data_IF_268024039660
#
_entry.id   IF_268024039660
#
_cell.length_a   1.000
_cell.length_b   1.000
_cell.length_c   1.000
_cell.angle_alpha   90.00
_cell.angle_beta   90.00
_cell.angle_gamma   90.00
#
_symmetry.space_group_name_H-M   'P 1'
#
loop_
_entity.id
_entity.type
_entity.pdbx_description
1 polymer ?
#
# COMPACT_ATOMS: atom_id res chain seq x y z
N UNK A 1 11.83 47.92 -17.28
CA UNK A 1 11.93 47.14 -15.78
C UNK A 1 11.41 45.72 -16.12
N UNK A 2 12.19 44.78 -17.05
CA UNK A 2 11.89 43.68 -16.38
C UNK A 2 11.14 43.12 -15.24
N UNK A 3 9.96 42.55 -14.80
CA UNK A 3 9.58 42.06 -13.93
C UNK A 3 10.77 41.13 -13.13
N UNK A 4 11.37 41.35 -12.43
CA UNK A 4 12.38 39.96 -11.92
C UNK A 4 10.90 38.45 -11.91
N UNK A 5 11.23 37.87 -12.38
CA UNK A 5 9.99 36.76 -12.42
C UNK A 5 10.48 36.22 -11.42
N UNK A 6 8.85 35.78 -10.84
CA UNK A 6 8.84 34.94 -9.71
C UNK A 6 9.94 33.46 -9.93
N UNK A 7 10.79 33.70 -8.89
CA UNK A 7 11.62 32.40 -9.14
C UNK A 7 11.01 31.50 -7.84
N UNK A 8 10.34 30.49 -8.40
CA UNK A 8 10.01 29.13 -8.11
C UNK A 8 11.03 28.65 -7.61
N UNK A 9 11.16 28.15 -6.15
CA UNK A 9 12.30 27.53 -5.28
C UNK A 9 11.76 26.78 -4.59
N UNK A 10 12.92 25.41 -4.93
CA UNK A 10 12.71 24.64 -4.06
C UNK A 10 12.80 24.58 -2.92
N UNK A 11 12.71 24.28 -2.02
CA UNK A 11 12.40 24.73 -0.41
C UNK A 11 12.62 22.93 0.46
N UNK A 12 12.14 22.25 -0.16
CA UNK A 12 12.07 20.56 0.49
C UNK A 12 11.88 19.54 -0.50
N UNK A 13 12.39 18.60 -0.40
CA UNK A 13 12.30 17.00 -0.82
C UNK A 13 12.36 15.77 0.37
N UNK A 14 11.14 15.18 0.08
CA UNK A 14 10.57 14.01 0.73
C UNK A 14 9.94 12.63 0.11
N UNK A 15 10.53 11.52 0.98
CA UNK A 15 9.60 10.00 0.29
C UNK A 15 8.32 9.78 1.20
N UNK A 16 7.91 9.23 0.65
CA UNK A 16 6.57 8.63 1.20
C UNK A 16 6.49 7.16 1.26
N UNK A 17 6.22 6.43 2.58
CA UNK A 17 5.90 4.87 2.60
C UNK A 17 4.96 4.50 3.28
N UNK A 18 4.72 3.06 3.62
CA UNK A 18 3.56 3.16 4.78
C UNK A 18 4.25 2.13 5.92
N UNK A 19 4.40 2.73 6.77
CA UNK A 19 5.31 1.82 8.17
C UNK A 19 4.60 1.50 9.30
N UNK A 20 4.65 0.67 9.91
CA UNK A 20 4.07 0.49 11.11
C UNK A 20 4.81 -0.50 12.12
N UNK A 21 4.77 -0.04 13.21
CA UNK A 21 5.26 -1.05 14.50
C UNK A 21 4.43 -1.65 14.93
N UNK A 22 4.26 -3.14 14.38
CA UNK A 22 2.97 -3.94 14.95
C UNK A 22 3.67 -4.52 16.28
N UNK A 23 2.44 -4.48 17.32
CA UNK A 23 2.99 -5.38 18.36
C UNK A 23 2.44 -6.92 18.58
N UNK A 24 3.10 -7.57 18.87
CA UNK A 24 3.42 -8.62 18.81
C UNK A 24 2.78 -9.48 19.86
N UNK A 25 2.61 -8.70 21.32
CA UNK A 25 2.65 -9.09 22.43
C UNK A 25 0.31 -8.41 22.79
N UNK A 26 -0.01 -8.94 23.22
CA UNK A 26 -1.20 -8.73 24.10
C UNK A 26 -1.05 -7.32 24.30
N UNK A 27 -1.73 -6.08 24.45
CA UNK A 27 -1.49 -4.68 25.43
C UNK A 27 -2.36 -5.01 26.57
N UNK A 28 -3.20 -5.52 26.92
CA UNK A 28 -4.23 -6.12 27.44
C UNK A 28 -4.28 -4.53 28.05
N UNK A 29 -4.98 -4.30 29.61
CA UNK A 29 -5.20 -3.00 30.27
C UNK A 29 -4.60 -1.87 30.25
N UNK A 30 -3.45 -2.27 29.90
CA UNK A 30 -2.61 -1.10 29.84
C UNK A 30 -2.15 -0.63 28.64
N UNK A 31 -2.83 -1.08 27.58
CA UNK A 31 -3.02 -0.09 26.46
C UNK A 31 -2.17 0.67 25.62
N UNK A 32 -2.33 1.67 25.33
CA UNK A 32 -1.29 2.95 24.41
C UNK A 32 -0.59 3.04 24.65
N UNK A 33 -0.25 3.15 26.47
CA UNK A 33 1.08 4.10 27.06
C UNK A 33 2.54 2.93 26.80
N UNK A 34 1.59 1.47 27.30
CA UNK A 34 2.31 0.52 27.13
C UNK A 34 3.30 0.51 25.86
N UNK A 35 2.58 0.43 24.71
CA UNK A 35 2.75 0.36 23.28
C UNK A 35 3.46 1.66 23.07
N UNK A 36 3.39 2.83 23.58
CA UNK A 36 4.24 4.00 22.90
C UNK A 36 5.71 3.36 23.76
N UNK A 37 5.76 3.50 25.09
CA UNK A 37 6.94 2.38 25.90
C UNK A 37 7.99 1.47 24.78
N UNK A 38 6.87 0.35 24.39
CA UNK A 38 7.88 -0.77 23.73
C UNK A 38 8.46 0.11 22.53
N UNK A 39 7.36 0.74 21.82
CA UNK A 39 8.12 1.13 20.71
C UNK A 39 9.39 2.52 20.67
N UNK A 40 8.96 3.07 21.56
CA UNK A 40 10.21 3.90 21.77
C UNK A 40 11.61 3.13 22.51
N UNK A 41 11.65 1.77 23.38
CA UNK A 41 12.47 0.78 23.63
C UNK A 41 13.23 0.63 22.38
N UNK A 42 12.13 0.40 21.65
CA UNK A 42 12.74 -0.89 20.02
C UNK A 42 13.36 0.16 19.36
N UNK A 43 12.68 1.41 19.25
CA UNK A 43 13.40 1.97 18.23
C UNK A 43 14.69 3.09 18.47
N UNK A 44 14.72 3.26 20.39
CA UNK A 44 15.69 3.74 21.13
C UNK A 44 17.36 2.70 21.07
N UNK A 45 17.25 1.60 20.40
CA UNK A 45 17.94 0.78 20.40
C UNK A 45 19.35 1.29 19.81
N UNK A 46 18.80 1.98 18.67
CA UNK A 46 19.22 2.30 17.40
C UNK A 46 20.23 3.40 17.71
N UNK A 47 21.70 3.73 18.15
CA UNK A 47 22.63 4.83 18.89
C UNK A 47 22.28 5.85 17.17
N UNK A 48 22.05 5.17 16.46
CA UNK A 48 21.83 6.35 15.15
C UNK A 48 20.47 7.45 15.43
N UNK A 49 19.56 6.74 16.03
CA UNK A 49 18.23 7.86 16.24
C UNK A 49 18.15 8.01 17.42
N UNK A 50 17.60 9.97 17.15
CA UNK A 50 17.26 10.60 18.35
C UNK A 50 15.96 11.31 18.27
N UNK A 51 15.93 12.08 19.39
CA UNK A 51 14.39 12.60 19.46
C UNK A 51 13.15 12.08 18.86
N UNK A 52 13.10 10.77 19.64
CA UNK A 52 11.70 9.82 19.28
C UNK A 52 10.76 10.42 20.28
N UNK A 53 9.41 10.77 19.18
CA UNK A 53 8.48 11.63 20.08
C UNK A 53 6.91 11.43 19.51
N UNK A 54 6.07 10.48 20.21
CA UNK A 54 4.59 10.38 19.89
C UNK A 54 3.83 11.66 20.56
N UNK A 55 3.16 12.66 19.38
CA UNK A 55 2.17 13.54 19.38
C UNK A 55 0.81 13.11 18.76
N UNK A 56 -0.64 14.22 19.47
CA UNK A 56 -1.44 14.10 19.04
C UNK A 56 -2.06 12.79 19.49
N UNK A 57 -2.82 12.64 19.88
CA UNK A 57 -3.94 11.38 20.20
C UNK A 57 -5.38 11.68 20.64
N UNK A 58 -5.99 10.40 19.85
CA UNK A 58 -7.47 10.37 19.84
C UNK A 58 -7.71 8.98 21.05
N UNK A 59 -8.36 8.66 22.23
CA UNK A 59 -8.23 7.52 23.20
C UNK A 59 -8.90 6.53 22.06
N UNK A 60 -9.27 6.16 20.84
CA UNK A 60 -9.91 5.25 20.58
C UNK A 60 -8.64 4.29 19.74
N UNK A 61 -8.13 3.09 20.64
CA UNK A 61 -7.81 2.72 20.36
C UNK A 61 -8.40 1.11 20.25
N UNK A 62 -8.63 0.27 19.10
CA UNK A 62 -9.24 -1.04 18.72
C UNK A 62 -8.26 -1.97 18.86
N UNK A 63 -8.31 -2.03 20.49
CA UNK A 63 -7.55 -3.76 21.63
C UNK A 63 -7.46 -5.09 20.58
N UNK A 64 -8.78 -4.98 20.09
CA UNK A 64 -8.70 -6.75 19.72
C UNK A 64 -7.54 -6.88 19.38
N UNK A 65 -7.03 -7.84 19.99
CA UNK A 65 -5.50 -8.54 19.63
C UNK A 65 -6.19 -10.19 19.28
N UNK A 66 -6.09 -10.23 17.87
CA UNK A 66 -6.42 -11.69 17.14
C UNK A 66 -5.15 -13.02 17.33
N UNK A 67 -5.08 -13.46 18.38
CA UNK A 67 -4.15 -14.34 18.30
C UNK A 67 -4.30 -15.27 17.00
N UNK A 68 -2.74 -15.18 16.49
CA UNK A 68 -2.51 -15.63 15.09
C UNK A 68 -2.10 -14.40 14.19
N UNK A 69 -2.24 -13.44 14.18
CA UNK A 69 -1.61 -12.13 14.11
C UNK A 69 -0.28 -12.47 13.85
N UNK A 70 0.46 -13.82 13.38
CA UNK A 70 1.91 -14.22 13.11
C UNK A 70 2.37 -13.30 12.06
N UNK A 71 3.56 -12.69 12.75
CA UNK A 71 5.01 -12.03 11.77
C UNK A 71 4.58 -12.10 10.12
N UNK A 72 4.03 -10.75 9.90
CA UNK A 72 3.72 -10.51 8.49
C UNK A 72 4.46 -8.72 8.29
N UNK A 73 4.30 -8.72 6.93
CA UNK A 73 4.50 -7.22 6.37
C UNK A 73 3.34 -6.65 6.17
N UNK A 74 2.94 -5.32 6.34
CA UNK A 74 1.58 -4.63 5.99
C UNK A 74 0.78 -5.47 5.15
N UNK A 75 1.35 -6.35 4.02
CA UNK A 75 0.92 -6.26 2.77
C UNK A 75 -0.16 -7.69 3.21
N UNK A 76 0.15 -8.90 4.08
CA UNK A 76 -0.13 -9.80 4.21
C UNK A 76 -1.17 -9.67 5.25
N UNK A 77 -1.55 -8.60 6.23
CA UNK A 77 -2.75 -8.27 7.52
C UNK A 77 -3.93 -7.67 7.00
N UNK A 78 -4.65 -8.60 7.22
CA UNK A 78 -5.47 -8.59 7.13
C UNK A 78 -6.27 -6.57 8.48
N UNK A 79 -5.51 -6.80 8.99
CA UNK A 79 -6.14 -5.72 10.09
C UNK A 79 -4.51 -5.01 10.87
N UNK A 80 -4.11 -4.14 10.88
CA UNK A 80 -3.44 -3.30 11.49
C UNK A 80 -2.82 -3.81 13.27
N UNK A 81 -2.34 -4.54 13.96
CA UNK A 81 -2.34 -3.97 15.62
C UNK A 81 -1.10 -3.52 16.03
N UNK A 82 -1.18 -3.24 17.10
CA UNK A 82 -2.72 -2.20 17.15
C UNK A 82 -3.19 -1.21 16.06
N UNK A 83 -4.73 -1.16 16.35
CA UNK A 83 -5.08 0.27 15.47
C UNK A 83 -4.94 1.35 15.91
N UNK A 84 -4.21 1.71 15.35
CA UNK A 84 -3.87 3.63 15.94
C UNK A 84 -4.83 4.65 15.51
N UNK A 85 -5.85 5.68 16.29
CA UNK A 85 -6.42 6.61 15.68
C UNK A 85 -5.28 7.72 15.38
N UNK A 86 -5.63 8.81 15.02
CA UNK A 86 -5.10 9.94 14.84
C UNK A 86 -3.95 10.12 15.86
N UNK A 87 -2.79 9.60 15.29
CA UNK A 87 -1.13 9.80 15.72
C UNK A 87 -0.35 10.27 15.19
N UNK A 88 0.84 10.83 15.83
CA UNK A 88 2.00 10.90 14.99
C UNK A 88 3.19 10.38 15.83
N UNK A 89 4.03 9.38 15.21
CA UNK A 89 5.66 9.42 15.61
C UNK A 89 6.61 9.64 14.74
N UNK A 90 7.17 10.85 15.44
CA UNK A 90 8.36 11.13 14.96
C UNK A 90 10.12 10.86 15.43
N UNK A 91 10.98 10.91 14.52
CA UNK A 91 12.25 10.25 15.35
C UNK A 91 13.58 11.32 14.22
N UNK A 92 14.65 11.17 14.28
CA UNK A 92 15.37 11.40 13.61
C UNK A 92 16.60 10.41 13.59
N UNK A 93 16.94 10.33 12.36
CA UNK A 93 18.39 9.11 12.03
C UNK A 93 19.53 9.68 11.41
N UNK A 94 20.07 9.38 11.57
CA UNK A 94 21.66 9.51 11.02
C UNK A 94 21.76 8.16 10.22
N UNK A 95 22.47 8.27 8.93
CA UNK A 95 22.75 7.21 7.77
C UNK A 95 23.93 7.30 7.61
N UNK A 96 25.09 6.97 7.61
CA UNK A 96 26.79 7.61 7.14
C UNK A 96 26.59 7.07 6.32
N UNK A 97 27.22 8.06 4.81
CA UNK A 97 27.38 7.72 3.49
C UNK A 97 27.68 5.95 2.85
N UNK A 98 29.01 5.61 4.19
CA UNK A 98 29.47 4.28 4.05
C UNK A 98 28.29 3.29 3.96
N UNK A 99 27.58 3.20 4.81
CA UNK A 99 25.85 2.59 5.72
C UNK A 99 25.29 2.61 4.54
N UNK A 100 25.12 3.90 3.77
CA UNK A 100 23.96 4.29 3.25
C UNK A 100 24.52 3.12 1.44
N UNK A 101 26.00 2.76 1.01
CA UNK A 101 26.10 2.15 -0.13
C UNK A 101 26.13 0.69 0.59
N UNK A 102 26.29 -0.10 1.60
CA UNK A 102 25.75 -0.83 2.20
C UNK A 102 24.58 -1.75 1.19
N UNK A 103 23.52 -0.74 1.92
CA UNK A 103 22.43 -0.99 2.21
C UNK A 103 21.52 -0.31 0.91
N UNK A 104 22.32 0.23 -0.09
CA UNK A 104 21.35 0.70 -1.67
C UNK A 104 22.19 -0.32 -2.37
N UNK A 105 21.58 -1.36 -3.33
CA UNK A 105 21.64 -2.05 -4.30
C UNK A 105 22.56 -1.09 -5.67
N UNK A 106 24.08 -1.48 -5.91
CA UNK A 106 24.95 -0.83 -6.64
C UNK A 106 24.77 -0.09 -7.63
N UNK A 107 23.49 -0.09 -7.92
CA UNK A 107 22.97 0.59 -9.38
C UNK A 107 22.26 2.52 -8.99
N UNK A 108 22.47 2.23 -7.63
CA UNK A 108 21.96 3.45 -6.99
C UNK A 108 23.08 4.29 -6.05
N UNK A 109 23.48 5.36 -6.13
CA UNK A 109 24.17 6.10 -5.76
C UNK A 109 23.78 6.59 -4.02
N UNK A 110 24.84 6.38 -3.07
CA UNK A 110 24.19 7.20 -1.42
C UNK A 110 23.42 8.40 -2.05
N UNK A 111 22.44 8.85 -1.03
CA UNK A 111 22.50 10.20 -0.90
C UNK A 111 23.17 11.35 -0.22
N UNK A 112 22.62 12.44 -0.79
CA UNK A 112 24.02 13.87 -0.25
C UNK A 112 23.29 14.02 1.08
N UNK A 113 22.64 13.40 1.84
CA UNK A 113 21.84 13.74 3.16
C UNK A 113 22.80 12.35 3.85
N UNK A 114 23.19 12.36 5.36
CA UNK A 114 23.41 11.95 6.40
C UNK A 114 21.93 11.82 7.41
N UNK A 115 21.93 12.58 7.31
CA UNK A 115 20.63 13.11 8.54
C UNK A 115 18.63 13.08 7.77
N UNK A 116 18.43 12.48 8.48
CA UNK A 116 16.43 12.24 8.05
C UNK A 116 15.66 12.04 8.80
N UNK A 117 14.79 12.97 9.44
CA UNK A 117 13.51 13.00 9.82
C UNK A 117 12.54 12.04 9.05
N UNK A 118 12.09 10.81 10.26
CA UNK A 118 11.05 10.35 9.62
C UNK A 118 9.73 10.50 10.79
N UNK A 119 8.80 10.79 10.05
CA UNK A 119 7.03 11.17 10.49
C UNK A 119 6.39 10.10 10.31
N UNK A 120 5.35 9.18 10.85
CA UNK A 120 4.93 8.28 10.72
C UNK A 120 3.24 8.79 11.25
N UNK A 121 2.35 9.04 10.52
CA UNK A 121 0.91 9.37 10.89
C UNK A 121 0.39 8.56 10.47
N UNK A 122 -0.43 7.82 11.89
CA UNK A 122 -1.21 6.83 11.59
C UNK A 122 -2.90 7.64 11.51
N UNK A 123 -3.32 7.39 10.28
CA UNK A 123 -4.36 8.17 9.68
C UNK A 123 -5.51 6.49 9.76
N UNK A 124 -6.78 7.27 9.68
CA UNK A 124 -7.78 6.27 8.70
C UNK A 124 -7.84 5.79 7.86
N UNK A 125 -7.04 4.36 7.63
CA UNK A 125 -7.15 3.52 7.13
C UNK A 125 -5.85 2.84 7.04
N UNK A 126 -4.41 3.67 6.55
CA UNK A 126 -3.12 3.52 6.57
C UNK A 126 -2.51 4.29 7.21
N UNK A 127 -1.26 3.81 7.96
CA UNK A 127 -0.09 4.91 8.26
C UNK A 127 1.06 5.14 7.04
N UNK A 128 1.36 6.17 7.31
CA UNK A 128 1.77 6.88 6.01
C UNK A 128 2.55 7.28 6.87
N UNK A 129 3.94 7.32 6.52
CA UNK A 129 5.60 7.92 6.56
C UNK A 129 6.23 8.28 5.82
N UNK A 130 6.47 9.63 6.19
CA UNK A 130 7.31 10.90 5.77
C UNK A 130 8.90 10.68 5.88
N UNK A 131 9.38 10.62 4.91
CA UNK A 131 11.47 10.83 4.98
C UNK A 131 11.94 11.64 4.30
N UNK A 132 11.79 12.87 5.58
CA UNK A 132 13.05 14.03 5.09
C UNK A 132 14.09 14.02 5.11
N UNK A 133 15.17 13.74 4.28
CA UNK A 133 16.21 14.06 4.04
C UNK A 133 16.65 15.53 4.48
N UNK A 134 17.87 16.09 5.43
CA UNK A 134 17.73 17.51 5.64
C UNK A 134 18.47 18.28 4.79
N UNK A 135 18.88 17.36 3.46
CA UNK A 135 19.96 18.30 2.04
C UNK A 135 18.49 17.86 1.04
N UNK A 136 18.40 18.47 0.29
CA UNK A 136 17.50 18.38 -1.00
C UNK A 136 18.41 17.27 -2.01
N UNK A 137 17.23 16.48 -1.81
CA UNK A 137 17.63 15.52 -3.03
C UNK A 137 17.01 15.08 -4.13
N UNK A 138 17.28 14.76 -5.16
CA UNK A 138 16.89 14.68 -6.38
C UNK A 138 16.05 13.27 -6.74
N UNK A 139 16.01 12.24 -5.58
CA UNK A 139 15.21 11.19 -5.63
C UNK A 139 15.30 10.75 -4.12
N UNK A 140 14.56 11.74 -3.39
CA UNK A 140 14.16 11.63 -1.62
C UNK A 140 13.61 10.01 -1.96
N UNK A 141 12.97 9.82 -2.42
CA UNK A 141 12.13 7.84 -2.15
C UNK A 141 13.39 6.88 -1.92
N UNK A 142 14.72 7.18 -2.14
CA UNK A 142 15.24 6.02 -1.80
C UNK A 142 15.67 6.12 -0.70
N UNK A 143 15.45 7.33 -0.02
CA UNK A 143 15.43 7.39 1.70
C UNK A 143 14.57 6.39 2.57
N UNK A 144 13.56 6.73 1.89
CA UNK A 144 12.67 5.28 2.68
C UNK A 144 13.01 3.90 2.27
N UNK A 145 13.39 3.84 1.53
CA UNK A 145 13.89 1.99 1.01
C UNK A 145 14.94 1.82 1.66
N UNK A 146 16.21 3.32 2.06
CA UNK A 146 17.71 2.73 2.69
C UNK A 146 16.93 2.27 5.09
N UNK A 147 16.08 3.81 5.08
CA UNK A 147 15.76 3.50 6.43
C UNK A 147 15.01 1.68 6.33
N UNK A 148 14.17 1.71 5.88
CA UNK A 148 13.33 0.60 5.66
C UNK A 148 14.50 -0.54 5.98
N UNK A 149 14.96 -0.72 4.92
CA UNK A 149 16.26 -1.72 4.82
C UNK A 149 17.19 -2.00 6.04
N UNK A 150 17.34 -0.87 6.33
CA UNK A 150 18.73 -0.58 7.53
C UNK A 150 17.28 -1.11 9.04
N UNK A 151 16.39 -0.64 9.45
CA UNK A 151 15.33 -1.07 10.63
C UNK A 151 15.25 -2.60 10.20
N UNK A 152 14.81 -2.82 9.18
CA UNK A 152 15.15 -4.37 9.15
C UNK A 152 15.38 -5.51 9.56
N UNK A 153 17.01 -5.33 8.65
CA UNK A 153 18.34 -5.37 9.26
C UNK A 153 18.93 -5.96 10.42
N UNK A 154 18.74 -4.17 11.02
CA UNK A 154 19.02 -4.05 12.53
C UNK A 154 18.40 -4.84 13.66
N UNK A 155 17.15 -4.60 13.76
CA UNK A 155 16.24 -4.59 14.77
C UNK A 155 15.26 -6.21 14.50
N UNK A 156 15.52 -6.45 16.13
CA UNK A 156 14.82 -7.59 16.31
C UNK A 156 13.99 -7.04 17.77
N UNK A 157 12.90 -7.72 17.62
CA UNK A 157 12.45 -7.83 19.02
C UNK A 157 10.98 -8.55 19.06
N UNK A 158 11.06 -9.51 20.31
CA UNK A 158 9.87 -10.15 20.94
C UNK A 158 8.46 -9.62 20.83
N UNK A 159 8.84 -8.45 20.68
CA UNK A 159 7.49 -7.32 21.33
C UNK A 159 6.85 -6.69 20.17
N UNK A 160 7.92 -5.90 19.75
CA UNK A 160 7.59 -5.35 18.78
C UNK A 160 8.41 -5.53 17.07
N UNK A 161 7.21 -5.33 15.87
CA UNK A 161 8.13 -5.92 14.68
C UNK A 161 7.76 -4.37 13.80
N UNK A 162 8.90 -4.38 13.46
CA UNK A 162 8.89 -3.16 11.86
C UNK A 162 8.17 -4.16 10.81
N UNK A 163 7.33 -3.25 10.25
CA UNK A 163 6.06 -4.54 8.91
C UNK A 163 5.94 -2.92 7.99
N UNK A 164 6.08 -3.22 7.15
CA UNK A 164 5.25 -2.12 5.59
C UNK A 164 4.65 -2.44 4.70
N UNK A 165 3.78 -1.31 4.10
CA UNK A 165 3.20 -2.04 2.88
C UNK A 165 4.23 -2.02 1.61
N UNK A 166 5.53 -3.03 1.47
CA UNK A 166 6.52 -2.63 0.21
C UNK A 166 7.20 -1.65 0.26
N UNK A 167 8.35 -1.55 -0.55
CA UNK A 167 9.55 0.04 -0.09
C UNK A 167 8.90 1.15 -0.53
N UNK A 168 7.86 1.15 -1.77
CA UNK A 168 6.64 1.78 -1.72
C UNK A 168 5.71 1.61 -2.20
N UNK A 169 4.38 1.53 -2.13
CA UNK A 169 3.44 1.18 -2.93
C UNK A 169 3.55 2.52 -4.32
N UNK A 170 3.29 3.61 -3.90
CA UNK A 170 3.46 4.54 -4.41
C UNK A 170 4.79 5.37 -4.65
N UNK A 171 5.09 4.75 -5.69
CA UNK A 171 6.69 5.36 -6.13
C UNK A 171 6.94 6.37 -6.70
N UNK A 172 6.70 7.84 -5.68
CA UNK A 172 6.74 9.34 -5.82
C UNK A 172 8.13 9.81 -5.00
N UNK A 173 8.40 10.85 -5.53
CA UNK A 173 9.50 11.53 -5.37
C UNK A 173 8.64 12.90 -5.52
N UNK A 174 8.38 13.49 -4.02
CA UNK A 174 7.88 14.98 -3.34
C UNK A 174 8.82 15.88 -3.28
N UNK A 175 8.60 16.80 -4.03
CA UNK A 175 9.25 18.01 -4.07
C UNK A 175 8.28 19.35 -3.38
N UNK A 176 8.82 20.22 -2.81
CA UNK A 176 8.14 21.82 -2.38
C UNK A 176 8.36 22.67 -2.98
N UNK A 177 7.88 23.49 -3.48
CA UNK A 177 8.77 24.97 -4.06
C UNK A 177 7.79 25.54 -3.24
N UNK A 178 8.31 27.02 -2.66
CA UNK A 178 7.71 28.15 -2.86
C UNK A 178 7.68 28.76 -3.88
N UNK A 179 6.21 29.44 -4.02
CA UNK A 179 5.45 30.23 -4.93
C UNK A 179 4.90 31.76 -4.45
N UNK A 180 4.82 32.30 -5.30
CA UNK A 180 3.95 33.99 -5.08
C UNK A 180 2.97 33.21 -5.22
N UNK A 181 2.31 32.89 -6.15
CA UNK A 181 1.26 32.41 -6.15
C UNK A 181 0.28 32.78 -5.15
N UNK A 182 -1.24 32.76 -4.59
CA UNK A 182 -1.67 32.87 -3.20
C UNK A 182 -2.54 31.42 -3.05
N UNK A 183 -2.36 31.09 -4.16
CA UNK A 183 -3.28 29.29 -4.52
C UNK A 183 -2.03 28.31 -4.00
N UNK A 184 -2.54 27.32 -3.32
CA UNK A 184 -1.50 25.79 -3.57
C UNK A 184 -2.09 25.10 -4.82
N UNK A 185 -1.15 24.75 -5.19
CA UNK A 185 -1.24 23.88 -6.42
C UNK A 185 -0.27 22.83 -6.23
N UNK A 186 -0.95 21.42 -6.58
CA UNK A 186 -0.28 20.06 -6.36
C UNK A 186 0.07 19.26 -7.73
N UNK A 187 1.13 19.49 -8.57
CA UNK A 187 1.03 18.75 -10.08
C UNK A 187 1.93 17.43 -10.01
N UNK A 188 1.06 16.57 -10.51
CA UNK A 188 1.55 15.15 -10.58
C UNK A 188 1.96 14.44 -11.42
N UNK A 189 3.13 14.26 -11.75
CA UNK A 189 3.69 13.71 -13.33
C UNK A 189 4.37 12.25 -13.08
N UNK A 190 3.27 11.18 -14.02
CA UNK A 190 3.74 10.05 -14.16
C UNK A 190 5.23 9.68 -14.96
N UNK A 191 6.12 9.12 -13.98
CA UNK A 191 7.33 9.01 -15.06
C UNK A 191 7.71 7.31 -14.71
N UNK A 192 8.87 7.18 -15.02
CA UNK A 192 9.33 5.82 -15.66
C UNK A 192 10.33 5.83 -14.26
N UNK A 193 10.02 4.68 -13.52
CA UNK A 193 10.33 4.23 -12.12
C UNK A 193 9.87 5.07 -10.94
N UNK A 194 9.77 6.42 -10.80
CA UNK A 194 9.19 6.89 -9.56
C UNK A 194 8.40 8.27 -9.63
N UNK A 195 6.80 8.21 -10.21
CA UNK A 195 6.53 9.55 -10.14
C UNK A 195 6.49 10.55 -9.08
N UNK A 196 6.78 11.49 -9.85
CA UNK A 196 7.07 13.03 -9.38
C UNK A 196 5.78 14.00 -9.00
N UNK A 197 5.82 14.49 -7.97
CA UNK A 197 4.45 15.33 -7.12
C UNK A 197 5.58 16.61 -6.64
N UNK A 198 5.10 18.00 -7.56
CA UNK A 198 5.40 18.82 -7.16
C UNK A 198 4.22 19.45 -6.73
N UNK A 199 4.83 20.24 -5.31
CA UNK A 199 3.56 20.72 -4.54
C UNK A 199 4.26 22.21 -4.35
N UNK A 200 3.33 23.75 -4.78
CA UNK A 200 3.68 24.85 -4.72
C UNK A 200 2.68 25.50 -3.40
N UNK A 201 3.51 26.03 -2.45
CA UNK A 201 3.24 27.01 -1.16
C UNK A 201 3.73 28.04 -1.55
N UNK A 202 2.10 29.17 -0.74
CA UNK A 202 2.55 30.27 -1.19
C UNK A 202 3.80 30.63 -0.24
N UNK A 203 4.45 31.71 -0.64
CA UNK A 203 5.88 32.66 0.20
C UNK A 203 4.93 33.22 1.25
N UNK A 204 3.90 33.18 1.11
CA UNK A 204 3.42 34.04 2.85
C UNK A 204 3.18 32.86 3.73
N UNK A 205 3.00 31.61 3.43
CA UNK A 205 2.63 30.29 4.55
C UNK A 205 3.96 30.28 5.44
N UNK A 206 4.54 30.52 6.57
CA UNK A 206 5.38 29.99 7.66
C UNK A 206 5.62 29.00 7.39
N UNK A 207 7.45 29.46 7.41
CA UNK A 207 8.25 27.92 7.03
C UNK A 207 7.78 26.73 8.15
N UNK A 208 7.49 27.23 9.10
CA UNK A 208 7.39 26.04 10.17
C UNK A 208 5.93 25.02 10.17
N UNK A 209 4.56 25.84 9.24
CA UNK A 209 3.76 25.39 8.82
C UNK A 209 3.67 24.54 7.98
N UNK A 210 4.57 24.80 7.11
CA UNK A 210 4.78 23.82 5.77
C UNK A 210 4.24 23.04 5.56
N UNK A 211 5.15 21.89 6.58
CA UNK A 211 5.31 20.78 6.38
C UNK A 211 3.81 20.15 7.06
N UNK A 212 3.38 20.82 8.15
CA UNK A 212 1.55 20.17 8.54
C UNK A 212 0.62 20.05 7.97
N UNK A 213 1.07 21.39 6.49
CA UNK A 213 -0.21 21.98 5.66
C UNK A 213 0.26 21.07 4.60
N UNK A 214 1.00 20.15 4.37
CA UNK A 214 1.49 19.13 3.09
C UNK A 214 0.77 18.35 3.90
N UNK A 215 1.27 17.98 4.76
CA UNK A 215 0.60 16.16 5.78
C UNK A 215 -1.15 16.65 5.33
N UNK A 216 -1.21 17.32 5.71
CA UNK A 216 -2.80 17.55 6.04
C UNK A 216 -3.20 17.80 4.57
N UNK A 217 -2.70 18.35 3.82
CA UNK A 217 -3.14 17.95 1.44
C UNK A 217 -3.30 16.58 1.51
N UNK A 218 -1.97 15.97 1.64
CA UNK A 218 -1.85 14.62 1.12
C UNK A 218 -2.24 13.78 1.76
N UNK A 219 -2.37 13.42 3.14
CA UNK A 219 -2.59 12.23 3.95
C UNK A 219 -3.42 11.27 3.45
N UNK A 220 -4.46 12.20 3.31
CA UNK A 220 -6.12 11.45 3.26
C UNK A 220 -5.53 9.90 1.42
N UNK A 221 -5.26 11.09 1.04
CA UNK A 221 -5.55 10.45 -0.47
C UNK A 221 -4.17 9.48 -0.48
N UNK A 222 -2.71 9.52 -0.33
CA UNK A 222 -2.15 8.21 -0.33
C UNK A 222 -2.46 7.24 0.61
N UNK A 223 -2.77 7.72 2.53
CA UNK A 223 -3.74 6.50 2.97
C UNK A 223 -4.78 5.72 2.46
N UNK A 224 -5.95 6.75 1.66
CA UNK A 224 -6.41 5.47 0.80
C UNK A 224 -6.23 4.83 -0.30
N UNK A 225 -5.03 5.36 -0.60
CA UNK A 225 -4.24 4.30 -1.99
C UNK A 225 -3.47 3.19 -1.58
N UNK A 226 -2.89 3.45 -0.43
CA UNK A 226 -2.59 2.30 0.69
C UNK A 226 -3.36 1.30 1.03
N UNK A 227 -4.61 1.73 1.32
CA UNK A 227 -5.60 0.86 2.11
C UNK A 227 -5.75 0.20 1.25
N UNK A 228 -6.10 0.79 -0.45
CA UNK A 228 -6.54 0.20 -1.53
C UNK A 228 -5.55 -0.94 -2.01
N UNK A 229 -4.03 -0.72 -1.80
CA UNK A 229 -3.44 -1.85 -2.31
C UNK A 229 -3.10 -2.92 -1.23
N UNK A 230 -3.51 -2.24 -0.25
CA UNK A 230 -3.78 -3.67 0.85
C UNK A 230 -4.42 -4.55 1.18
N UNK A 231 -5.65 -4.49 0.68
CA UNK A 231 -7.10 -4.57 0.22
C UNK A 231 -6.90 -5.70 -0.64
N UNK A 232 -6.67 -4.64 -2.24
CA UNK A 232 -6.12 -5.68 -3.24
C UNK A 232 -5.19 -6.81 -2.84
N UNK A 233 -4.51 -6.88 -2.01
CA UNK A 233 -3.08 -7.94 -2.09
C UNK A 233 -3.97 -8.78 -1.33
N UNK A 234 -4.50 -9.02 0.03
CA UNK A 234 -5.52 -9.88 0.64
C UNK A 234 -6.76 -10.62 -0.51
N UNK A 235 -7.26 -10.11 -0.97
CA UNK A 235 -8.49 -10.18 -1.51
C UNK A 235 -7.78 -11.49 -2.92
N UNK A 236 -6.64 -10.69 -3.22
CA UNK A 236 -6.14 -12.22 -4.40
C UNK A 236 -5.48 -12.79 -4.12
N UNK A 237 -4.72 -12.61 -2.55
CA UNK A 237 -4.25 -14.06 -1.82
C UNK A 237 -4.85 -15.28 -1.81
N UNK A 238 -6.85 -14.29 -1.30
CA UNK A 238 -7.83 -15.47 -0.65
C UNK A 238 -8.55 -15.65 -1.92
N UNK A 239 -8.28 -15.40 -3.07
CA UNK A 239 -9.07 -15.75 -4.43
C UNK A 239 -7.78 -17.07 -4.89
N UNK A 240 -6.68 -16.55 -4.94
CA UNK A 240 -5.70 -17.96 -5.27
C UNK A 240 -6.18 -18.72 -4.21
N UNK A 241 -5.91 -18.52 -2.76
CA UNK A 241 -6.82 -19.68 -1.98
C UNK A 241 -7.88 -20.79 -2.68
N UNK A 242 -8.59 -20.31 -2.99
CA UNK A 242 -9.65 -20.78 -3.96
C UNK A 242 -9.46 -21.36 -5.01
N UNK A 243 -8.67 -20.72 -5.76
CA UNK A 243 -7.84 -21.36 -6.95
C UNK A 243 -7.40 -22.38 -7.34
N UNK A 244 -6.51 -22.15 -6.12
CA UNK A 244 -5.32 -23.96 -5.76
C UNK A 244 -6.34 -25.06 -5.10
N UNK A 245 -7.51 -24.77 -4.53
CA UNK A 245 -8.18 -25.34 -4.00
C UNK A 245 -8.97 -26.44 -4.67
N UNK A 246 -9.43 -26.05 -5.93
CA UNK A 246 -10.22 -26.24 -7.07
C UNK A 246 -9.21 -27.39 -8.15
N UNK A 247 -8.46 -26.73 -8.25
CA UNK A 247 -6.82 -27.63 -9.26
C UNK A 247 -6.77 -28.60 -8.64
N UNK A 248 -6.04 -28.76 -7.28
CA UNK A 248 -5.98 -29.78 -6.40
C UNK A 248 -7.26 -30.29 -6.91
N UNK A 249 -8.40 -30.19 -6.42
CA UNK A 249 -9.69 -31.02 -6.57
C UNK A 249 -8.91 -32.27 -7.72
N UNK A 250 -9.12 -31.08 -9.41
CA UNK A 250 -9.43 -31.60 -10.39
C UNK A 250 -7.84 -32.40 -10.58
N UNK A 251 -7.21 -32.11 -10.48
CA UNK A 251 -5.78 -32.55 -10.48
C UNK A 251 -5.83 -34.28 -9.50
N UNK A 252 -6.27 -34.12 -9.27
CA UNK A 252 -6.60 -35.42 -7.92
C UNK A 252 -7.91 -36.23 -8.75
N UNK A 253 -8.82 -35.95 -9.14
CA UNK A 253 -9.50 -36.54 -10.16
C UNK A 253 -9.03 -36.92 -11.19
N UNK A 254 -8.45 -36.08 -11.93
CA UNK A 254 -7.92 -37.08 -13.19
C UNK A 254 -6.60 -37.93 -13.11
N UNK A 255 -5.99 -37.84 -11.76
CA UNK A 255 -4.46 -38.93 -12.06
C UNK A 255 -4.71 -40.41 -11.76
N UNK A 256 -5.73 -40.43 -10.94
CA UNK A 256 -6.11 -41.81 -10.53
C UNK A 256 -7.66 -42.28 -10.83
N UNK A 257 -8.28 -42.79 -11.28
CA UNK A 257 -10.27 -43.80 -11.08
C UNK A 257 -9.77 -44.47 -10.41
N UNK A 258 -9.38 -45.10 -10.21
CA UNK A 258 -8.57 -46.74 -9.48
C UNK A 258 -8.26 -46.69 -8.47
N UNK A 259 -7.60 -45.33 -7.86
CA UNK A 259 -6.64 -45.33 -6.62
C UNK A 259 -7.31 -44.00 -5.32
N UNK A 260 -8.32 -43.52 -6.39
CA UNK A 260 -8.62 -42.54 -5.36
C UNK A 260 -9.75 -42.58 -4.10
N UNK A 261 -9.98 -43.71 -3.64
CA UNK A 261 -10.26 -43.81 -2.39
C UNK A 261 -9.62 -44.00 -1.32
N UNK A 262 -8.29 -43.48 -1.52
CA UNK A 262 -7.36 -43.48 -0.18
C UNK A 262 -6.47 -41.83 -0.05
N UNK A 263 -6.50 -41.55 -1.37
CA UNK A 263 -5.97 -40.42 -1.51
C UNK A 263 -6.76 -39.03 -1.07
N UNK A 264 -8.65 -39.37 -1.54
CA UNK A 264 -9.58 -38.31 -1.42
C UNK A 264 -9.81 -37.83 -0.17
N UNK A 265 -8.78 -37.58 0.80
CA UNK A 265 -9.21 -36.86 1.89
C UNK A 265 -9.06 -35.84 2.22
N UNK A 266 -8.94 -34.89 0.89
CA UNK A 266 -8.81 -33.20 0.84
C UNK A 266 -10.28 -33.31 0.45
N UNK A 267 -11.32 -33.12 1.47
CA UNK A 267 -12.41 -32.67 1.03
C UNK A 267 -12.36 -31.29 0.74
N UNK A 268 -12.52 -30.93 -0.90
CA UNK A 268 -12.88 -29.47 -1.75
C UNK A 268 -14.66 -29.06 -0.74
N UNK A 269 -14.71 -28.70 -0.20
CA UNK A 269 -15.88 -27.78 0.62
C UNK A 269 -16.47 -26.99 -0.36
N UNK A 270 -17.04 -27.35 -1.59
CA UNK A 270 -17.89 -26.19 -2.15
C UNK A 270 -18.68 -25.52 -1.75
N UNK A 271 -19.76 -25.58 -0.85
CA UNK A 271 -20.09 -24.82 -0.34
C UNK A 271 -19.46 -23.23 0.28
N UNK A 272 -18.50 -23.94 1.26
CA UNK A 272 -17.53 -22.61 1.78
C UNK A 272 -17.09 -22.07 0.63
N UNK A 273 -16.29 -22.65 -0.51
CA UNK A 273 -16.34 -21.69 -1.19
C UNK A 273 -16.82 -20.93 -2.59
N UNK A 274 -18.30 -21.52 -2.56
CA UNK A 274 -19.10 -20.23 -3.01
C UNK A 274 -19.46 -19.36 -2.28
N UNK A 275 -19.51 -19.33 -0.43
CA UNK A 275 -19.93 -18.52 0.58
C UNK A 275 -18.70 -17.28 0.57
N UNK A 276 -17.03 -17.96 0.12
CA UNK A 276 -16.06 -16.99 0.01
C UNK A 276 -16.00 -16.35 -1.14
N UNK A 277 -16.55 -16.60 -2.22
CA UNK A 277 -16.55 -15.75 -3.37
C UNK A 277 -17.65 -14.69 -3.23
N UNK A 278 -18.75 -15.41 -2.36
CA UNK A 278 -19.93 -14.25 -2.13
C UNK A 278 -19.29 -12.82 -1.40
N UNK A 279 -18.65 -13.95 -0.18
CA UNK A 279 -17.64 -12.67 0.43
C UNK A 279 -16.69 -12.20 -0.14
N UNK A 280 -15.89 -12.26 -1.02
CA UNK A 280 -15.08 -11.37 -2.02
C UNK A 280 -15.82 -10.56 -2.73
N UNK A 281 -16.66 -10.78 -3.65
CA UNK A 281 -17.46 -9.53 -4.35
C UNK A 281 -18.18 -8.64 -3.22
N UNK A 282 -18.64 -9.45 -2.32
CA UNK A 282 -19.36 -8.17 -1.32
C UNK A 282 -18.33 -7.13 -0.83
N UNK A 283 -17.23 -7.91 -0.54
CA UNK A 283 -15.93 -7.12 -0.32
C UNK A 283 -15.53 -6.14 -0.78
N UNK A 284 -15.69 -6.30 -2.40
CA UNK A 284 -15.10 -5.69 -3.17
C UNK A 284 -15.90 -3.98 -3.38
N UNK A 285 -17.38 -4.55 -3.61
CA UNK A 285 -18.61 -3.83 -3.79
C UNK A 285 -18.43 -2.47 -2.47
N UNK A 286 -17.65 -3.35 -1.14
CA UNK A 286 -17.98 -2.14 -0.13
C UNK A 286 -16.46 -1.61 -0.11
N UNK A 287 -15.29 -2.05 -0.82
CA UNK A 287 -14.16 -1.45 -0.88
C UNK A 287 -14.31 -0.54 -1.93
N UNK A 288 -15.03 -0.04 -3.36
CA UNK A 288 -15.59 0.54 -3.85
C UNK A 288 -16.08 1.87 -3.14
N UNK A 289 -16.94 1.44 -2.70
CA UNK A 289 -18.01 2.47 -2.13
C UNK A 289 -17.31 3.17 -0.82
N UNK A 290 -16.90 2.27 -0.28
CA UNK A 290 -15.48 3.32 0.98
C UNK A 290 -14.24 4.36 0.34
N UNK A 291 -13.83 3.87 -1.37
CA UNK A 291 -12.98 4.57 -2.11
C UNK A 291 -13.96 5.89 -2.69
N UNK A 292 -15.28 6.04 -3.03
CA UNK A 292 -15.48 6.60 -3.46
C UNK A 292 -16.51 8.22 -2.30
N UNK A 293 -16.84 7.00 -1.33
CA UNK A 293 -16.84 8.30 -0.42
C UNK A 293 -15.50 9.05 0.73
N UNK A 294 -14.63 8.70 0.58
CA UNK A 294 -13.19 9.08 1.11
C UNK A 294 -12.65 10.25 -0.06
N UNK A 295 -12.46 9.59 -1.79
CA UNK A 295 -12.88 10.68 -2.26
C UNK A 295 -13.41 11.88 -2.63
N UNK A 296 -14.60 11.72 -2.55
CA UNK A 296 -15.95 12.85 -1.82
C UNK A 296 -15.26 13.53 -1.47
N UNK A 297 -14.66 13.11 0.20
CA UNK A 297 -14.65 13.83 1.17
C UNK A 297 -13.13 14.67 0.95
N UNK A 298 -12.07 14.34 0.08
CA UNK A 298 -11.19 14.92 -0.45
C UNK A 298 -11.37 15.80 -1.39
N UNK A 299 -12.44 15.74 -2.48
CA UNK A 299 -13.30 16.94 -3.09
C UNK A 299 -13.51 17.94 -2.26
N UNK A 300 -13.81 17.28 -1.41
CA UNK A 300 -14.70 18.65 -0.58
C UNK A 300 -14.02 19.73 -0.33
N UNK A 301 -13.07 19.05 0.23
CA UNK A 301 -11.56 19.82 1.44
C UNK A 301 -10.58 20.51 0.48
N UNK A 302 -10.27 19.66 -0.67
CA UNK A 302 -9.28 19.96 -1.70
C UNK A 302 -9.04 19.91 -3.26
N UNK A 303 -10.23 19.33 -3.36
CA UNK A 303 -10.99 19.49 -5.57
C UNK A 303 -10.61 18.00 -5.47
N UNK A 304 -10.22 18.03 -6.89
CA UNK A 304 -9.47 16.63 -7.29
C UNK A 304 -8.39 16.07 -6.81
N UNK A 305 -8.51 14.59 -6.08
CA UNK A 305 -7.77 13.67 -5.65
C UNK A 305 -6.63 13.47 -6.49
N UNK A 306 -5.10 13.76 -6.58
CA UNK A 306 -3.75 13.60 -7.38
C UNK A 306 -3.89 12.29 -7.60
N UNK A 307 -4.26 11.11 -7.06
CA UNK A 307 -4.82 9.69 -6.94
C UNK A 307 -5.48 9.42 -7.43
N UNK A 308 -7.01 9.84 -8.08
CA UNK A 308 -8.24 9.47 -8.88
C UNK A 308 -8.02 8.15 -9.46
N UNK A 309 -7.32 8.65 -10.64
CA UNK A 309 -7.47 7.08 -11.56
C UNK A 309 -6.31 5.93 -11.14
N UNK A 310 -5.42 6.10 -9.89
CA UNK A 310 -4.55 5.10 -9.02
C UNK A 310 -5.76 4.25 -8.77
N UNK A 311 -6.33 4.84 -7.52
CA UNK A 311 -7.33 4.29 -6.77
C UNK A 311 -8.42 3.57 -7.71
N UNK A 312 -8.89 4.30 -8.94
CA UNK A 312 -10.20 3.66 -9.81
C UNK A 312 -9.49 2.54 -10.38
N UNK A 313 -7.76 2.58 -11.11
CA UNK A 313 -7.19 1.34 -11.43
C UNK A 313 -7.09 0.10 -10.25
N UNK A 314 -7.04 0.56 -9.01
CA UNK A 314 -6.66 -1.05 -8.43
C UNK A 314 -7.74 -1.60 -8.40
N UNK A 315 -9.46 -0.53 -7.96
CA UNK A 315 -10.88 -1.20 -7.53
C UNK A 315 -11.13 -1.91 -9.28
N UNK A 316 -10.62 -1.54 -10.42
CA UNK A 316 -10.92 -1.98 -11.57
C UNK A 316 -10.36 -3.64 -11.65
N UNK A 317 -9.23 -3.36 -11.21
CA UNK A 317 -8.49 -4.44 -11.11
C UNK A 317 -8.54 -5.74 -10.31
N UNK A 318 -9.82 -5.23 -9.32
CA UNK A 318 -10.29 -5.96 -8.02
C UNK A 318 -12.04 -6.54 -9.17
N UNK A 319 -12.39 -6.08 -9.99
CA UNK A 319 -13.69 -5.59 -10.44
C UNK A 319 -13.33 -7.13 -11.95
N UNK A 320 -12.19 -7.04 -12.08
CA UNK A 320 -11.86 -7.82 -13.31
C UNK A 320 -11.62 -9.59 -12.41
N UNK A 321 -11.29 -9.46 -11.31
CA UNK A 321 -11.49 -11.08 -11.04
C UNK A 321 -12.31 -11.97 -11.25
N UNK A 322 -12.55 -12.93 -11.80
CA UNK A 322 -13.59 -13.70 -12.27
C UNK A 322 -14.65 -14.47 -11.74
N UNK A 323 -14.92 -13.74 -10.82
CA UNK A 323 -15.60 -14.91 -9.66
C UNK A 323 -16.55 -15.33 -10.11
N UNK A 324 -17.82 -15.04 -11.06
CA UNK A 324 -18.48 -15.33 -11.52
C UNK A 324 -18.47 -16.47 -12.08
N UNK A 325 -17.59 -16.57 -13.40
CA UNK A 325 -16.79 -17.83 -13.76
C UNK A 325 -16.19 -19.24 -12.50
N UNK A 326 -15.45 -18.88 -11.48
CA UNK A 326 -14.83 -20.04 -10.84
C UNK A 326 -16.27 -19.86 -9.50
N UNK A 327 -17.61 -19.36 -9.75
CA UNK A 327 -18.69 -19.63 -9.43
C UNK A 327 -19.77 -20.40 -9.80
N UNK A 328 -19.63 -20.33 -11.23
CA UNK A 328 -20.38 -21.40 -11.68
C UNK A 328 -19.55 -22.44 -12.31
N UNK A 329 -17.92 -22.58 -12.09
CA UNK A 329 -17.15 -24.07 -11.85
C UNK A 329 -17.83 -24.70 -10.55
N UNK A 330 -17.64 -24.04 -9.66
CA UNK A 330 -17.93 -24.58 -7.99
C UNK A 330 -19.07 -24.88 -8.23
N UNK A 331 -19.90 -24.31 -8.44
CA UNK A 331 -21.92 -24.37 -8.82
C UNK A 331 -21.83 -25.87 -9.21
N UNK A 332 -20.75 -26.04 -10.40
CA UNK A 332 -21.24 -27.51 -11.11
C UNK A 332 -20.67 -28.47 -10.53
N UNK A 333 -19.12 -28.44 -9.72
CA UNK A 333 -18.65 -29.38 -9.07
C UNK A 333 -19.27 -30.10 -8.22
N UNK A 334 -19.96 -28.79 -7.10
CA UNK A 334 -21.28 -28.83 -6.18
C UNK A 334 -22.26 -30.10 -6.49
N UNK A 335 -23.10 -29.37 -7.92
CA UNK A 335 -24.07 -30.26 -8.62
C UNK A 335 -23.70 -32.20 -8.42
N UNK A 336 -22.44 -31.53 -9.29
CA UNK A 336 -22.03 -33.69 -9.83
C UNK A 336 -21.73 -34.10 -8.07
N UNK A 337 -21.29 -33.45 -7.24
CA UNK A 337 -21.10 -34.21 -6.11
C UNK A 337 -22.19 -34.91 -5.20
N UNK A 338 -23.70 -33.76 -5.28
CA UNK A 338 -24.37 -34.55 -5.46
C UNK A 338 -25.21 -35.27 -5.92
N UNK A 339 -24.97 -35.49 -7.27
CA UNK A 339 -25.56 -36.49 -8.53
C UNK A 339 -24.51 -37.46 -8.89
N UNK A 340 -24.01 -38.12 -7.83
CA UNK A 340 -23.47 -39.47 -8.14
C UNK A 340 -23.82 -40.21 -9.73
N UNK A 341 -22.94 -39.41 -10.92
CA UNK A 341 -22.54 -39.93 -11.53
C UNK A 341 -21.94 -39.49 -12.85
N UNK A 342 -21.10 -39.74 -13.10
CA UNK A 342 -20.05 -39.77 -14.61
C UNK A 342 -20.25 -38.29 -15.67
N UNK A 343 -19.81 -37.40 -15.54
CA UNK A 343 -19.01 -36.75 -16.34
C UNK A 343 -18.13 -35.58 -16.14
N UNK A 344 -16.79 -36.00 -16.57
CA UNK A 344 -16.05 -34.83 -15.91
C UNK A 344 -14.96 -34.06 -16.74
N UNK A 345 -15.69 -34.44 -17.96
CA UNK A 345 -14.62 -33.73 -19.34
C UNK A 345 -15.12 -32.40 -19.39
N UNK A 346 -15.72 -31.86 -19.39
CA UNK A 346 -16.71 -30.37 -19.61
C UNK A 346 -15.97 -29.78 -18.57
N UNK A 347 -15.31 -29.90 -17.47
CA UNK A 347 -14.96 -28.66 -16.22
C UNK A 347 -13.66 -28.61 -16.64
N UNK A 348 -13.10 -29.36 -17.02
CA UNK A 348 -11.03 -29.26 -17.36
C UNK A 348 -11.30 -28.06 -18.79
N UNK A 349 -12.52 -28.41 -19.53
CA UNK A 349 -12.04 -27.96 -20.80
C UNK A 349 -12.62 -25.82 -20.39
N UNK A 350 -13.37 -25.76 -19.66
CA UNK A 350 -14.25 -23.94 -19.46
C UNK A 350 -12.05 -23.74 -18.04
N UNK A 351 -11.68 -24.65 -17.22
CA UNK A 351 -11.19 -23.96 -16.61
C UNK A 351 -9.52 -23.61 -17.52
N UNK A 352 -9.79 -24.72 -18.50
CA UNK A 352 -8.10 -24.41 -19.34
C UNK A 352 -8.74 -23.01 -19.80
N UNK A 353 -9.96 -22.72 -20.46
CA UNK A 353 -10.12 -21.73 -21.01
C UNK A 353 -9.85 -20.28 -20.15
N UNK A 354 -10.73 -20.36 -19.05
CA UNK A 354 -10.56 -19.02 -18.14
C UNK A 354 -8.53 -18.87 -17.49
N UNK A 355 -8.04 -20.01 -17.53
CA UNK A 355 -6.83 -19.99 -16.82
C UNK A 355 -5.68 -19.25 -17.98
N UNK A 356 -5.91 -19.89 -19.40
CA UNK A 356 -5.31 -19.30 -20.28
C UNK A 356 -5.77 -18.25 -20.46
N UNK A 357 -7.09 -17.52 -20.32
CA UNK A 357 -7.46 -15.80 -20.20
C UNK A 357 -6.88 -15.15 -19.19
N UNK A 358 -6.60 -15.73 -18.09
CA UNK A 358 -6.22 -14.96 -16.95
C UNK A 358 -4.90 -14.61 -16.51
N UNK A 359 -4.32 -16.14 -17.12
CA UNK A 359 -2.69 -15.79 -17.20
C UNK A 359 -2.32 -15.33 -18.38
N UNK A 360 -2.40 -15.51 -19.08
CA UNK A 360 -2.49 -14.50 -20.77
C UNK A 360 -2.97 -12.93 -20.34
N UNK A 361 -3.78 -12.88 -20.06
CA UNK A 361 -4.13 -11.46 -19.17
C UNK A 361 -3.18 -10.71 -18.65
N UNK A 362 -2.79 -11.41 -17.62
CA UNK A 362 -1.99 -10.52 -16.31
C UNK A 362 -0.55 -10.69 -16.76
N UNK A 363 0.14 -11.43 -17.78
CA UNK A 363 1.71 -11.68 -18.34
C UNK A 363 1.42 -10.84 -19.40
N UNK A 364 0.44 -10.48 -20.09
CA UNK A 364 0.31 -9.46 -21.45
C UNK A 364 0.23 -7.98 -20.21
N UNK A 365 -0.46 -8.00 -19.33
CA UNK A 365 -0.11 -6.40 -18.43
C UNK A 365 1.15 -6.47 -17.60
N UNK A 366 2.25 -7.32 -17.28
CA UNK A 366 2.56 -7.33 -16.64
C UNK A 366 4.74 -6.96 -17.39
N UNK A 367 4.01 -8.23 -18.97
CA UNK A 367 4.67 -8.13 -19.38
C UNK A 367 5.14 -7.01 -20.46
N UNK A 368 4.18 -6.02 -20.63
CA UNK A 368 3.79 -5.03 -21.53
C UNK A 368 3.95 -3.72 -21.14
N UNK A 369 3.71 -3.27 -19.43
CA UNK A 369 3.77 -2.10 -18.85
C UNK A 369 5.28 -1.72 -19.21
N UNK A 370 6.59 -2.05 -19.64
CA UNK A 370 7.57 -1.88 -19.88
C UNK A 370 7.32 -1.73 -21.51
N UNK A 371 6.95 -2.13 -22.21
CA UNK A 371 6.79 -1.91 -23.88
C UNK A 371 5.41 -1.27 -24.37
N UNK A 372 4.58 -0.96 -23.63
CA UNK A 372 3.47 0.10 -24.03
C UNK A 372 3.61 1.65 -24.18
N UNK A 373 4.94 1.76 -23.14
CA UNK A 373 4.94 3.47 -22.79
C UNK A 373 5.99 3.63 -24.32
N UNK A 374 6.45 2.60 -25.11
CA UNK A 374 7.13 3.29 -26.32
C UNK A 374 6.62 3.71 -27.55
N UNK A 375 5.19 4.30 -27.85
CA UNK A 375 4.53 4.06 -29.03
C UNK A 375 3.53 5.00 -28.64
N UNK A 376 3.58 6.16 -27.97
CA UNK A 376 2.56 7.66 -28.02
C UNK A 376 2.93 8.45 -26.63
N UNK A 377 4.18 9.24 -26.59
CA UNK A 377 4.34 10.46 -26.62
C UNK A 377 3.10 11.40 -27.18
N UNK A 378 2.14 11.18 -26.82
CA UNK A 378 1.28 12.24 -26.69
C UNK A 378 1.47 12.94 -25.72
N UNK A 379 1.49 13.94 -25.69
CA UNK A 379 1.75 15.48 -24.98
C UNK A 379 0.48 15.44 -24.39
N UNK A 380 -0.20 14.59 -23.20
CA UNK A 380 -1.23 14.94 -22.34
C UNK A 380 -0.61 16.13 -21.20
N UNK A 381 -1.59 17.21 -21.45
CA UNK A 381 -0.63 18.24 -20.71
C UNK A 381 -0.79 17.93 -19.28
N UNK A 382 -0.09 18.45 -18.52
CA UNK A 382 0.16 18.20 -17.11
C UNK A 382 -2.01 18.41 -16.53
N UNK A 383 -2.30 18.15 -15.82
CA UNK A 383 -3.15 18.00 -14.91
C UNK A 383 -3.04 19.05 -13.86
N UNK A 384 -3.33 20.24 -14.38
CA UNK A 384 -3.30 21.32 -13.05
C UNK A 384 -4.53 21.19 -12.03
N UNK A 385 -4.62 20.84 -10.71
CA UNK A 385 -5.81 21.01 -10.47
C UNK A 385 -5.73 22.15 -9.29
N UNK A 386 -6.55 23.29 -9.75
CA UNK A 386 -7.01 24.50 -9.30
C UNK A 386 -7.84 24.62 -8.21
N UNK A 387 -7.30 25.02 -6.92
CA UNK A 387 -8.15 24.76 -5.68
C UNK A 387 -9.16 26.25 -5.21
N UNK A 388 -10.03 26.63 -5.67
CA UNK A 388 -10.88 27.69 -5.54
C UNK A 388 -10.84 28.15 -4.05
N UNK A 389 -10.56 29.03 -3.53
CA UNK A 389 -10.88 29.73 -1.95
C UNK A 389 -12.30 29.38 -1.29
N UNK A 390 -11.88 29.07 0.02
CA UNK A 390 -13.11 28.87 0.64
C UNK A 390 -13.28 30.14 1.82
#
# INVERSE_FOLDING_TARGET
>A
MAKDGATDRLIASFGVGCFHFQCKVDLGAKGFPNYVSLVQDYISRDNLIKDVKFTEFQDEISLQFLDGNSAGDIGDLYYLYPSLGDSVLSFNIMIPHRLQVELLSGWRGPLRSENFKVTLFHYEGMPIAIVKPELLEESPSIAVSMIWKHIRRNWTSAEIQFSMLGPSPFHGDFFVHSDDEPVEKLIYSEQYGYDRIDIYVPTSVNKEMIEDFIIYRIRKDISLYYYLINRRNIMFDSFRGIVNKIDTKLENEDKNPRVSGFFSRVKFDAYRSLIHIDQLDSSIQSLDQHRRDVSKSIEQLFGESFLAVKNEGVIQELKDIPLRSYKNIISTIKERSAAKTNNVTIVVAAILGVLVGFFIQNSYIDFLKPMLVTSSASKEPAKETYIPKQ
#
